data_IF_983354352326
#
_entry.id   IF_983354352326
#
_cell.length_a   1.000
_cell.length_b   1.000
_cell.length_c   1.000
_cell.angle_alpha   90.00
_cell.angle_beta   90.00
_cell.angle_gamma   90.00
#
_symmetry.space_group_name_H-M   'P 1'
#
loop_
_entity.id
_entity.type
_entity.pdbx_description
1 polymer ?
#
# COMPACT_ATOMS: atom_id res chain seq x y z
N UNK A 1 8.79 -3.84 6.50
CA UNK A 1 8.17 -3.21 5.62
C UNK A 1 9.62 -2.01 4.92
N UNK A 2 10.20 -1.38 6.11
CA UNK A 2 10.98 -0.59 5.82
C UNK A 2 12.51 -1.29 4.56
N UNK A 3 12.33 -2.29 5.27
CA UNK A 3 14.04 -3.22 4.75
C UNK A 3 13.66 -3.59 3.58
N UNK A 4 12.66 -3.79 2.92
CA UNK A 4 12.24 -4.42 1.27
C UNK A 4 11.75 -3.12 0.53
N UNK A 5 11.98 -1.40 1.23
CA UNK A 5 11.45 -0.34 0.33
C UNK A 5 10.11 -0.43 1.13
N UNK A 6 9.19 -0.83 1.07
CA UNK A 6 7.68 -0.48 1.72
C UNK A 6 6.98 0.45 1.11
N UNK A 7 5.85 0.07 0.63
CA UNK A 7 4.87 0.84 -0.30
C UNK A 7 3.43 1.19 0.22
N UNK A 8 3.00 2.34 0.35
CA UNK A 8 1.39 2.56 1.05
C UNK A 8 0.80 3.75 0.61
N UNK A 9 -0.55 4.20 0.98
CA UNK A 9 -1.22 5.35 0.57
C UNK A 9 -0.43 6.21 0.19
N UNK A 10 0.51 6.83 1.02
CA UNK A 10 1.44 8.07 0.77
C UNK A 10 2.19 7.60 0.16
N UNK A 11 2.48 6.47 -0.81
CA UNK A 11 4.07 6.47 -1.75
C UNK A 11 4.16 7.32 -2.94
N UNK A 12 2.70 7.69 -3.13
CA UNK A 12 3.27 7.98 -4.59
C UNK A 12 3.30 9.76 -4.27
N UNK A 13 2.93 10.26 -3.54
CA UNK A 13 3.79 11.70 -3.03
C UNK A 13 5.09 11.62 -2.05
N UNK A 14 5.10 10.65 -1.14
CA UNK A 14 6.36 10.97 -0.28
C UNK A 14 7.30 10.23 -0.47
N UNK A 15 7.36 9.03 -1.43
CA UNK A 15 8.37 7.85 -1.77
C UNK A 15 7.69 6.83 -0.91
N UNK A 16 8.80 5.17 -0.95
CA UNK A 16 8.80 4.38 -0.19
C UNK A 16 9.08 4.90 1.32
N UNK A 17 8.74 3.75 2.35
CA UNK A 17 9.14 4.05 3.57
C UNK A 17 10.89 3.85 3.97
N UNK A 18 11.40 3.53 2.76
CA UNK A 18 13.39 3.10 2.77
C UNK A 18 13.66 4.81 2.25
N UNK A 19 12.79 5.59 1.73
CA UNK A 19 12.76 6.60 0.56
C UNK A 19 13.03 7.98 2.20
N UNK A 20 12.43 8.15 3.14
CA UNK A 20 12.51 8.37 4.19
C UNK A 20 13.06 8.00 5.44
N UNK A 21 13.14 7.14 5.34
CA UNK A 21 14.38 6.62 6.27
C UNK A 21 16.00 7.59 6.62
N UNK A 22 16.50 7.88 7.48
CA UNK A 22 17.47 8.72 7.98
C UNK A 22 18.84 7.86 8.83
N UNK A 23 18.31 6.99 9.38
CA UNK A 23 19.09 6.30 10.16
C UNK A 23 18.46 5.19 10.78
N UNK A 24 19.58 4.04 10.95
CA UNK A 24 18.96 2.75 11.34
C UNK A 24 19.67 1.99 12.09
N UNK A 25 19.66 1.98 13.73
CA UNK A 25 20.06 0.85 14.45
C UNK A 25 20.42 -0.69 14.20
N UNK A 26 21.69 -1.55 14.36
CA UNK A 26 21.57 -2.70 13.47
C UNK A 26 22.42 -3.54 14.32
N UNK A 27 21.93 -4.52 14.62
CA UNK A 27 22.69 -5.43 15.21
C UNK A 27 23.41 -6.65 14.17
N UNK A 28 24.73 -6.54 14.02
CA UNK A 28 25.20 -7.43 13.21
C UNK A 28 25.40 -8.82 13.53
N UNK A 29 25.98 -9.56 13.00
CA UNK A 29 26.14 -11.03 12.48
C UNK A 29 26.97 -11.63 14.37
N UNK A 30 27.84 -10.48 14.00
CA UNK A 30 29.31 -10.72 15.73
C UNK A 30 28.64 -10.25 16.97
N UNK A 31 27.10 -9.68 16.54
CA UNK A 31 26.92 -9.08 18.09
C UNK A 31 26.98 -7.88 18.29
N UNK A 32 27.65 -7.04 17.16
CA UNK A 32 27.77 -5.35 17.41
C UNK A 32 26.61 -4.79 17.29
N UNK A 33 26.51 -3.47 17.80
CA UNK A 33 25.97 -2.46 17.98
C UNK A 33 26.11 -1.45 16.81
N UNK A 34 25.96 -1.68 15.41
CA UNK A 34 26.33 -0.21 14.57
C UNK A 34 25.07 0.32 14.10
N UNK A 35 25.25 1.58 13.94
CA UNK A 35 24.32 2.84 13.42
C UNK A 35 24.81 3.21 11.77
N UNK A 36 23.93 3.34 10.97
CA UNK A 36 23.71 2.81 10.09
C UNK A 36 22.97 4.62 9.50
N UNK A 37 23.80 5.21 8.57
CA UNK A 37 23.24 6.60 7.96
C UNK A 37 23.95 6.57 6.54
N UNK A 38 23.52 8.16 5.86
CA UNK A 38 24.44 8.66 4.93
C UNK A 38 25.56 9.20 5.25
N UNK A 39 26.15 9.44 6.44
CA UNK A 39 27.56 9.66 7.23
C UNK A 39 27.87 8.67 7.91
N UNK A 40 27.29 7.60 8.04
CA UNK A 40 27.94 6.62 8.91
C UNK A 40 26.91 4.91 8.26
N UNK A 41 28.38 4.00 8.01
CA UNK A 41 27.84 2.92 7.51
C UNK A 41 27.32 2.82 6.59
N UNK A 42 27.48 3.56 5.48
CA UNK A 42 26.80 4.10 4.04
C UNK A 42 26.13 3.24 3.09
N UNK A 43 26.89 2.27 3.04
CA UNK A 43 26.81 1.09 2.06
C UNK A 43 26.18 0.25 2.85
N UNK A 44 26.18 -0.27 4.47
CA UNK A 44 25.18 -0.94 5.06
C UNK A 44 23.77 -0.06 4.69
N UNK A 45 23.85 0.93 4.84
CA UNK A 45 22.29 2.25 5.16
C UNK A 45 22.19 2.06 3.44
N UNK A 46 22.87 2.21 2.88
CA UNK A 46 22.10 1.98 1.31
C UNK A 46 21.31 0.18 1.33
N UNK A 47 22.29 -0.70 1.11
CA UNK A 47 21.89 -2.02 1.80
C UNK A 47 20.15 -2.29 2.75
N UNK A 48 20.43 -1.74 3.34
CA UNK A 48 19.14 -1.56 4.49
C UNK A 48 17.68 -1.07 3.81
N UNK A 49 18.04 0.05 2.65
CA UNK A 49 16.94 0.32 1.78
C UNK A 49 16.60 -0.66 0.67
N UNK A 50 16.12 -1.69 1.02
CA UNK A 50 15.87 -2.36 -0.03
C UNK A 50 16.38 -4.54 -0.02
N UNK A 51 17.13 -4.26 0.46
CA UNK A 51 18.11 -5.69 0.32
C UNK A 51 17.72 -6.35 1.69
N UNK A 52 17.67 -5.66 3.37
CA UNK A 52 17.08 -5.77 4.22
C UNK A 52 17.73 -8.02 5.02
N UNK A 53 19.25 -7.57 4.85
CA UNK A 53 20.06 -9.04 5.10
C UNK A 53 21.13 -8.84 6.27
N UNK A 54 21.15 -7.63 6.51
CA UNK A 54 22.46 -7.23 6.97
C UNK A 54 22.83 -7.44 8.87
N UNK A 55 21.42 -7.70 9.53
CA UNK A 55 21.30 -8.31 10.68
C UNK A 55 20.09 -7.33 11.20
N UNK A 56 19.79 -7.57 12.42
CA UNK A 56 18.37 -7.39 13.42
C UNK A 56 18.27 -6.05 13.57
N UNK A 57 17.68 -5.57 12.88
CA UNK A 57 17.44 -4.01 13.19
C UNK A 57 16.42 -3.65 14.38
N UNK A 58 17.17 -2.63 14.97
CA UNK A 58 16.66 -2.63 16.47
C UNK A 58 15.81 -1.21 16.42
N UNK A 59 15.96 -0.42 15.61
CA UNK A 59 15.64 0.98 15.50
C UNK A 59 15.26 1.36 13.94
N UNK A 60 14.84 2.36 13.96
CA UNK A 60 14.75 2.93 12.69
C UNK A 60 14.31 4.87 13.05
N UNK A 61 14.54 5.74 12.37
CA UNK A 61 14.79 7.01 12.43
C UNK A 61 14.40 7.18 11.17
N UNK A 62 13.20 8.23 10.67
CA UNK A 62 12.22 8.76 10.02
C UNK A 62 12.14 10.18 9.92
N UNK A 63 12.59 10.94 8.48
CA UNK A 63 11.66 12.16 8.17
C UNK A 63 9.90 12.32 8.06
N UNK A 64 9.48 12.67 8.86
CA UNK A 64 7.80 12.86 8.53
C UNK A 64 7.41 14.19 7.91
N UNK A 65 6.32 14.14 7.20
CA UNK A 65 5.47 15.14 6.50
C UNK A 65 3.94 15.31 7.14
N UNK A 66 3.96 16.39 7.23
CA UNK A 66 2.66 16.87 7.54
C UNK A 66 1.47 16.19 6.37
N UNK A 67 0.09 15.47 7.41
CA UNK A 67 -1.19 15.00 6.25
C UNK A 67 -1.86 15.42 7.24
N UNK A 68 -3.15 15.58 6.06
CA UNK A 68 -4.11 16.26 7.26
C UNK A 68 -4.48 17.85 7.18
N UNK A 69 -5.63 17.85 8.21
CA UNK A 69 -6.18 17.15 9.06
C UNK A 69 -7.50 16.31 8.74
N UNK A 70 -8.49 16.28 7.15
CA UNK A 70 -8.85 15.34 6.60
C UNK A 70 -8.34 14.75 5.21
N UNK A 71 -8.44 13.49 4.74
CA UNK A 71 -8.13 12.59 3.72
C UNK A 71 -9.17 12.60 2.71
N UNK A 72 -9.69 13.14 1.60
CA UNK A 72 -10.85 12.46 1.27
C UNK A 72 -10.26 10.73 0.77
N UNK A 73 -11.07 9.72 1.03
CA UNK A 73 -11.31 8.11 0.99
C UNK A 73 -12.15 7.63 0.47
N UNK A 74 -12.41 6.96 -0.34
CA UNK A 74 -13.28 6.45 -0.41
C UNK A 74 -13.22 4.66 -1.41
N UNK A 75 -14.53 3.86 -1.39
CA UNK A 75 -14.81 2.31 -1.68
C UNK A 75 -15.43 2.65 -3.38
N UNK A 76 -14.91 2.75 -4.30
CA UNK A 76 -16.11 2.14 -5.24
C UNK A 76 -16.21 0.61 -6.11
N UNK A 77 -17.50 -0.13 -5.34
CA UNK A 77 -17.48 -1.38 -5.39
C UNK A 77 -18.50 -1.61 -6.81
N UNK A 78 -17.85 -2.68 -7.56
CA UNK A 78 -18.82 -2.94 -9.14
C UNK A 78 -18.85 -3.97 -9.11
N UNK A 79 -20.04 -4.63 -9.67
CA UNK A 79 -19.74 -6.09 -9.94
C UNK A 79 -18.89 -6.80 -11.14
N UNK A 80 -18.64 -7.74 -10.89
CA UNK A 80 -17.16 -8.33 -11.21
C UNK A 80 -17.62 -8.92 -12.81
N UNK A 81 -18.95 -8.73 -13.20
CA UNK A 81 -19.70 -8.56 -15.06
C UNK A 81 -18.35 -7.51 -15.61
N UNK A 82 -18.28 -6.31 -14.73
CA UNK A 82 -17.89 -5.15 -15.39
C UNK A 82 -15.91 -4.79 -15.13
N UNK A 83 -15.58 -6.23 -14.59
CA UNK A 83 -13.99 -5.72 -14.75
C UNK A 83 -13.64 -5.56 -15.78
N UNK A 84 -13.81 -6.04 -17.36
CA UNK A 84 -13.16 -5.51 -18.56
C UNK A 84 -12.70 -3.68 -18.28
N UNK A 85 -14.06 -2.99 -17.93
CA UNK A 85 -14.31 -1.75 -18.42
C UNK A 85 -13.48 -1.04 -17.42
N UNK A 86 -13.87 -1.64 -15.97
CA UNK A 86 -13.52 -0.87 -14.76
C UNK A 86 -11.41 -1.03 -14.70
N UNK A 87 -11.15 -2.46 -15.22
CA UNK A 87 -9.48 -2.06 -15.25
C UNK A 87 -9.09 -1.10 -16.11
N UNK A 88 -9.89 -0.79 -17.65
CA UNK A 88 -9.36 0.26 -18.70
C UNK A 88 -9.48 1.31 -17.91
N UNK A 89 -10.40 1.74 -17.18
CA UNK A 89 -10.64 3.33 -17.00
C UNK A 89 -9.53 3.22 -15.39
N UNK A 90 -9.27 2.60 -15.11
CA UNK A 90 -8.52 2.66 -13.70
C UNK A 90 -7.18 2.91 -14.09
N UNK A 91 -6.80 1.76 -15.44
CA UNK A 91 -5.48 2.21 -15.81
C UNK A 91 -5.30 3.45 -16.74
N UNK A 92 -6.46 4.30 -17.46
CA UNK A 92 -6.00 5.28 -18.05
C UNK A 92 -5.98 6.46 -16.75
N UNK A 93 -6.89 6.27 -15.57
CA UNK A 93 -6.50 7.49 -14.68
C UNK A 93 -5.72 7.37 -14.30
N UNK A 94 -4.88 6.21 -13.40
CA UNK A 94 -3.71 6.13 -12.92
C UNK A 94 -2.41 6.95 -13.91
N UNK A 95 -2.34 6.60 -15.18
CA UNK A 95 -1.58 7.04 -15.83
C UNK A 95 -1.34 8.56 -15.73
N UNK A 96 -2.42 9.56 -15.58
CA UNK A 96 -2.57 10.57 -14.96
C UNK A 96 -2.58 11.76 -14.25
N UNK A 97 -3.11 10.56 -12.64
CA UNK A 97 -4.01 11.20 -11.93
C UNK A 97 -2.30 12.17 -11.15
N UNK A 98 -2.60 12.86 -10.34
CA UNK A 98 -1.62 13.69 -9.20
C UNK A 98 -1.29 12.90 -8.47
N UNK A 99 0.09 13.02 -8.02
CA UNK A 99 0.81 12.61 -6.79
C UNK A 99 0.03 12.52 -5.56
N UNK A 100 -0.91 13.41 -5.36
CA UNK A 100 -1.72 13.15 -4.27
C UNK A 100 -2.70 11.95 -4.03
N UNK A 101 -3.11 11.70 -5.33
CA UNK A 101 -4.09 10.27 -5.55
C UNK A 101 -3.41 9.57 -5.56
N UNK A 102 -3.72 8.29 -4.75
CA UNK A 102 -3.55 6.92 -4.68
C UNK A 102 -4.71 6.00 -4.77
N UNK A 103 -4.87 5.03 -6.32
CA UNK A 103 -5.81 4.36 -5.76
C UNK A 103 -5.46 2.79 -6.60
N UNK A 104 -6.13 1.99 -5.42
CA UNK A 104 -5.79 0.72 -5.63
C UNK A 104 -6.34 0.04 -6.10
N UNK A 105 -7.16 -1.03 -6.42
CA UNK A 105 -7.75 -1.90 -7.44
C UNK A 105 -7.46 -3.48 -7.00
N UNK A 106 -8.64 -3.89 -5.65
CA UNK A 106 -8.92 -5.01 -5.50
C UNK A 106 -10.15 -5.92 -6.27
N UNK A 107 -9.41 -7.08 -7.06
CA UNK A 107 -10.70 -7.96 -7.41
C UNK A 107 -11.01 -9.08 -5.89
N UNK A 108 -12.01 -9.35 -5.31
CA UNK A 108 -12.08 -10.61 -4.35
C UNK A 108 -13.97 -10.94 -4.09
N UNK A 109 -13.48 -12.05 -3.74
CA UNK A 109 -14.87 -12.47 -3.15
C UNK A 109 -15.86 -11.49 -1.87
N UNK A 110 -16.31 -10.91 -2.32
CA UNK A 110 -17.70 -10.39 -1.50
C UNK A 110 -18.68 -10.83 -0.94
N UNK A 111 -18.86 -11.46 0.39
CA UNK A 111 -20.34 -11.61 0.99
C UNK A 111 -21.33 -10.62 0.14
N UNK A 112 -22.38 -10.95 -0.16
CA UNK A 112 -23.96 -9.97 -1.10
C UNK A 112 -23.45 -8.70 0.06
N UNK A 113 -22.80 -7.79 -0.27
CA UNK A 113 -23.28 -6.19 0.38
C UNK A 113 -24.98 -5.92 -0.09
N UNK A 114 -25.27 -5.42 1.47
CA UNK A 114 -26.75 -5.59 1.20
C UNK A 114 -27.82 -4.82 0.20
N UNK A 115 -28.08 -5.89 -0.72
CA UNK A 115 -29.35 -5.98 -1.45
C UNK A 115 -30.68 -6.82 -1.52
N UNK A 116 -31.08 -6.70 -0.13
CA UNK A 116 -32.48 -6.55 0.07
C UNK A 116 -33.23 -4.93 0.23
N UNK A 117 -33.57 -4.91 -1.44
CA UNK A 117 -34.79 -4.58 -1.63
C UNK A 117 -35.44 -4.44 -2.65
N UNK A 118 -34.38 -5.37 -4.28
CA UNK A 118 -35.43 -5.22 -5.51
C UNK A 118 -35.13 -5.95 -6.18
N UNK A 119 -34.70 -7.51 -5.94
CA UNK A 119 -35.37 -8.75 -6.97
C UNK A 119 -35.25 -9.56 -6.05
N UNK A 120 -36.13 -10.15 -5.09
CA UNK A 120 -36.13 -11.43 -4.47
C UNK A 120 -37.29 -12.11 -4.85
N UNK A 121 -38.18 -12.36 -6.09
CA UNK A 121 -39.52 -12.95 -6.51
C UNK A 121 -39.53 -14.11 -5.92
N UNK A 122 -38.45 -14.91 -6.16
CA UNK A 122 -38.69 -16.82 -6.14
C UNK A 122 -37.28 -16.83 -5.14
N UNK A 123 -37.76 -17.73 -4.31
CA UNK A 123 -36.57 -18.62 -4.16
C UNK A 123 -35.70 -19.50 -4.90
N UNK A 124 -34.44 -18.79 -4.83
CA UNK A 124 -33.18 -19.61 -5.56
C UNK A 124 -31.66 -18.85 -5.27
N UNK A 125 -31.29 -19.67 -4.30
CA UNK A 125 -29.92 -19.47 -3.64
C UNK A 125 -29.05 -18.13 -3.84
N UNK A 126 -29.30 -17.14 -2.76
CA UNK A 126 -28.17 -15.73 -3.09
C UNK A 126 -26.52 -16.95 -3.07
N UNK A 127 -25.99 -16.83 -4.59
CA UNK A 127 -24.50 -16.64 -4.55
C UNK A 127 -23.71 -15.71 -4.33
N UNK A 128 -22.82 -16.36 -3.22
CA UNK A 128 -22.11 -14.81 -3.38
C UNK A 128 -21.04 -14.77 -4.58
N UNK A 129 -21.38 -13.08 -5.42
CA UNK A 129 -21.07 -12.79 -6.39
C UNK A 129 -19.98 -12.55 -5.79
N UNK A 130 -18.71 -12.11 -7.06
CA UNK A 130 -17.60 -12.05 -7.07
C UNK A 130 -17.77 -10.70 -7.31
N UNK A 131 -17.19 -9.31 -6.90
CA UNK A 131 -17.11 -7.94 -6.54
C UNK A 131 -15.86 -7.62 -6.76
N UNK A 132 -15.52 -5.94 -8.15
CA UNK A 132 -14.38 -5.41 -7.72
C UNK A 132 -14.51 -3.89 -6.84
N UNK A 133 -13.52 -3.92 -6.01
CA UNK A 133 -13.46 -3.23 -4.74
C UNK A 133 -12.36 -2.35 -5.45
N UNK A 134 -12.49 -0.91 -5.76
CA UNK A 134 -11.45 -0.14 -6.11
C UNK A 134 -11.46 0.82 -5.02
N UNK A 135 -10.18 1.03 -4.47
CA UNK A 135 -10.10 1.89 -3.15
C UNK A 135 -9.49 3.00 -4.00
N UNK A 136 -10.14 4.50 -3.64
CA UNK A 136 -9.25 6.09 -4.12
C UNK A 136 -9.25 6.73 -2.48
#
# INVERSE_FOLDING_TARGET
>A
MTLGGGFGWLSRRYGLTADNLRRADVVTADGRLVHASEDENSDLFWGLRGGGNFGVVTSFEFDLHEVGPEVLSGLLVRPFDDTAEVMAAYREFVADAPDQITAWMVIRHAPPLYRSFRRCGTARRCSSSPSITTVL
#
